data_IF_904139472801
#
_entry.id   IF_904139472801
#
_cell.length_a   1.000
_cell.length_b   1.000
_cell.length_c   1.000
_cell.angle_alpha   90.00
_cell.angle_beta   90.00
_cell.angle_gamma   90.00
#
_symmetry.space_group_name_H-M   'P 1'
#
loop_
_entity.id
_entity.type
_entity.pdbx_description
1 polymer ?
#
# COMPACT_ATOMS: atom_id res chain seq x y z
N UNK A 1 -8.15 -27.99 17.11
CA UNK A 1 -8.18 -27.82 15.45
C UNK A 1 -10.02 -26.87 15.12
N UNK A 2 -9.97 -26.16 14.15
CA UNK A 2 -11.57 -25.57 14.28
C UNK A 2 -11.45 -24.22 15.11
N UNK A 3 -10.76 -23.67 14.85
CA UNK A 3 -10.67 -22.20 15.75
C UNK A 3 -10.89 -21.11 15.03
N UNK A 4 -11.19 -21.36 13.18
CA UNK A 4 -11.23 -20.54 12.24
C UNK A 4 -12.35 -20.90 11.38
N UNK A 5 -13.91 -20.69 11.78
CA UNK A 5 -14.65 -21.28 10.57
C UNK A 5 -14.19 -20.38 9.47
N UNK A 6 -14.45 -20.83 8.11
CA UNK A 6 -14.20 -19.93 6.90
C UNK A 6 -15.41 -18.72 6.79
N UNK A 7 -16.57 -19.03 7.43
CA UNK A 7 -17.71 -17.60 6.96
C UNK A 7 -17.36 -16.83 8.06
N UNK A 8 -16.95 -16.92 9.29
CA UNK A 8 -16.12 -15.86 10.07
C UNK A 8 -15.36 -15.07 9.88
N UNK A 9 -14.13 -15.66 9.33
CA UNK A 9 -13.39 -14.68 8.67
C UNK A 9 -13.44 -14.06 7.38
N UNK A 10 -14.28 -14.67 6.21
CA UNK A 10 -15.41 -13.90 5.04
C UNK A 10 -16.14 -12.66 5.99
N UNK A 11 -16.56 -13.27 6.50
CA UNK A 11 -17.65 -11.65 7.53
C UNK A 11 -16.31 -10.71 8.14
N UNK A 12 -15.61 -11.00 8.34
CA UNK A 12 -14.85 -10.36 9.46
C UNK A 12 -13.83 -9.53 8.44
N UNK A 13 -13.53 -9.76 7.33
CA UNK A 13 -13.09 -9.66 5.80
C UNK A 13 -13.78 -8.67 5.45
N UNK A 14 -15.15 -8.43 5.46
CA UNK A 14 -15.80 -7.58 4.84
C UNK A 14 -16.24 -6.89 5.43
N UNK A 15 -16.09 -6.90 6.73
CA UNK A 15 -16.51 -6.03 8.13
C UNK A 15 -15.20 -5.17 7.88
N UNK A 16 -13.95 -5.07 7.99
CA UNK A 16 -13.36 -4.58 8.34
C UNK A 16 -12.77 -3.48 7.02
N UNK A 17 -12.80 -3.91 5.69
CA UNK A 17 -12.44 -3.86 4.90
C UNK A 17 -13.99 -2.33 4.44
N UNK A 18 -14.83 -2.63 4.28
CA UNK A 18 -16.05 -1.58 4.37
C UNK A 18 -15.72 -0.62 5.35
N UNK A 19 -15.42 -0.66 6.48
CA UNK A 19 -15.84 0.33 7.85
C UNK A 19 -14.17 0.45 7.62
N UNK A 20 -13.24 0.30 7.58
CA UNK A 20 -11.70 1.18 6.53
C UNK A 20 -12.14 1.86 6.07
N UNK A 21 -12.64 2.14 4.56
CA UNK A 21 -13.33 2.71 3.34
C UNK A 21 -14.02 3.91 4.08
N UNK A 22 -15.12 3.33 5.08
CA UNK A 22 -15.77 4.36 5.48
C UNK A 22 -14.65 5.60 6.54
N UNK A 23 -14.19 5.11 7.65
CA UNK A 23 -13.25 5.41 8.15
C UNK A 23 -11.84 6.66 7.61
N UNK A 24 -11.51 5.99 6.28
CA UNK A 24 -10.43 7.15 5.68
C UNK A 24 -10.89 8.34 5.38
N UNK A 25 -12.49 8.11 4.59
CA UNK A 25 -13.14 9.88 4.08
C UNK A 25 -13.47 10.83 5.19
N UNK A 26 -13.04 10.27 6.64
CA UNK A 26 -13.11 11.52 7.79
C UNK A 26 -12.35 12.06 8.41
N UNK A 27 -12.39 13.16 8.31
CA UNK A 27 -11.61 14.48 8.80
C UNK A 27 -10.96 13.86 10.42
N UNK A 28 -10.54 13.15 10.58
CA UNK A 28 -10.38 12.30 11.74
C UNK A 28 -8.68 11.54 11.35
N UNK A 29 -7.85 12.48 12.53
CA UNK A 29 -6.29 11.93 12.24
C UNK A 29 -6.13 10.65 12.98
N UNK A 30 -6.05 9.60 11.93
CA UNK A 30 -6.14 8.00 11.82
C UNK A 30 -5.22 7.50 10.97
N UNK A 31 -4.61 6.32 11.35
CA UNK A 31 -3.90 5.47 10.13
C UNK A 31 -4.32 4.73 9.62
N UNK A 32 -3.76 4.78 8.18
CA UNK A 32 -4.34 3.56 7.22
C UNK A 32 -4.09 1.99 7.23
N UNK A 33 -2.37 2.10 7.90
CA UNK A 33 -1.39 1.11 7.78
C UNK A 33 -2.41 -0.17 8.78
N UNK A 34 -2.60 -0.23 9.49
CA UNK A 34 -3.36 -1.20 10.33
C UNK A 34 -4.62 -1.78 9.89
N UNK A 35 -5.78 -0.65 9.71
CA UNK A 35 -7.09 -1.51 8.97
C UNK A 35 -6.51 -2.52 7.32
N UNK A 36 -5.20 -1.93 6.90
CA UNK A 36 -5.11 -2.61 5.45
C UNK A 36 -4.37 -3.68 5.85
N UNK A 37 -3.62 -3.63 7.10
CA UNK A 37 -2.81 -5.03 7.36
C UNK A 37 -3.85 -6.41 7.52
N UNK A 38 -4.78 -5.54 8.29
CA UNK A 38 -5.72 -6.49 9.00
C UNK A 38 -6.96 -7.23 7.59
N UNK A 39 -7.47 -6.14 6.95
CA UNK A 39 -7.49 -6.93 5.74
C UNK A 39 -6.79 -7.52 5.03
N UNK A 40 -5.92 -7.27 4.95
CA UNK A 40 -5.05 -8.46 3.76
C UNK A 40 -5.08 -9.79 4.54
N UNK A 41 -4.47 -9.68 5.51
CA UNK A 41 -3.89 -10.53 6.83
C UNK A 41 -5.08 -12.16 6.70
N UNK A 42 -6.42 -11.14 6.70
CA UNK A 42 -7.54 -11.93 6.29
C UNK A 42 -8.08 -12.56 5.27
N UNK A 43 -7.55 -11.81 4.14
CA UNK A 43 -7.84 -12.74 3.05
C UNK A 43 -6.96 -13.37 2.56
N UNK A 44 -5.16 -13.44 3.22
CA UNK A 44 -4.22 -13.99 2.88
C UNK A 44 -5.06 -15.39 3.24
N UNK A 45 -5.33 -15.41 4.75
CA UNK A 45 -5.44 -16.74 5.37
C UNK A 45 -6.89 -17.19 4.87
N UNK A 46 -8.24 -16.91 4.36
CA UNK A 46 -8.50 -17.22 3.37
C UNK A 46 -8.42 -18.12 2.33
N UNK A 47 -7.70 -17.29 1.38
CA UNK A 47 -6.83 -17.99 0.64
C UNK A 47 -6.31 -19.02 1.22
N UNK A 48 -5.53 -19.41 2.45
CA UNK A 48 -4.63 -20.55 3.23
C UNK A 48 -5.45 -21.38 3.21
N UNK A 49 -6.74 -21.08 3.66
CA UNK A 49 -7.47 -21.97 4.03
C UNK A 49 -8.56 -22.70 2.74
N UNK A 50 -8.27 -22.55 1.57
CA UNK A 50 -8.76 -22.64 0.30
C UNK A 50 -7.83 -23.49 -0.48
N UNK A 51 -6.54 -23.20 -0.18
CA UNK A 51 -5.40 -24.29 -0.61
C UNK A 51 -4.68 -25.31 0.31
N UNK A 52 -5.22 -25.29 1.40
CA UNK A 52 -5.08 -26.10 2.85
C UNK A 52 -5.19 -27.71 1.90
N UNK A 53 -6.74 -27.90 1.13
CA UNK A 53 -6.65 -29.42 1.27
C UNK A 53 -5.50 -29.73 -0.39
N UNK A 54 -4.66 -28.98 -1.08
CA UNK A 54 -3.44 -28.77 -2.43
C UNK A 54 -2.43 -29.10 -1.70
N UNK A 55 -1.82 -28.55 -0.34
CA UNK A 55 -1.08 -27.51 -0.29
C UNK A 55 -0.50 -27.69 1.46
N UNK A 56 0.23 -28.54 2.47
CA UNK A 56 0.50 -28.53 3.34
C UNK A 56 1.52 -27.51 4.25
N UNK A 57 0.89 -26.38 3.16
CA UNK A 57 1.74 -25.25 3.90
C UNK A 57 1.05 -24.36 5.22
N UNK A 58 1.69 -23.74 5.81
CA UNK A 58 1.34 -22.88 7.06
C UNK A 58 0.18 -21.89 6.53
N UNK A 59 -0.77 -21.66 7.11
CA UNK A 59 -1.93 -20.48 6.80
C UNK A 59 -1.49 -19.32 7.22
N UNK A 60 -0.53 -19.39 8.33
CA UNK A 60 0.12 -18.10 8.91
C UNK A 60 1.15 -17.52 7.68
N UNK A 61 1.86 -18.27 7.06
CA UNK A 61 2.75 -17.65 5.68
C UNK A 61 1.51 -17.11 4.65
N UNK A 62 0.24 -17.15 4.20
CA UNK A 62 -0.50 -16.87 3.13
C UNK A 62 -1.04 -15.83 4.14
N UNK A 63 -1.03 -15.70 5.32
CA UNK A 63 -2.05 -14.39 6.02
C UNK A 63 -0.83 -13.41 6.20
N UNK A 64 0.51 -13.62 6.44
CA UNK A 64 1.32 -12.41 6.12
C UNK A 64 1.63 -12.15 4.43
N UNK A 65 1.67 -12.98 3.61
CA UNK A 65 1.66 -12.47 2.29
C UNK A 65 0.83 -11.83 1.73
N UNK A 66 -0.91 -12.06 2.17
CA UNK A 66 -1.48 -11.41 2.14
C UNK A 66 -2.10 -9.88 2.61
N UNK A 67 -1.38 -9.87 3.81
CA UNK A 67 -0.97 -8.47 4.10
C UNK A 67 -0.25 -7.97 3.22
N UNK A 68 1.02 -8.23 3.03
CA UNK A 68 2.49 -7.57 2.31
C UNK A 68 1.18 -7.12 0.63
N UNK A 69 0.42 -8.46 0.08
CA UNK A 69 -0.39 -7.73 -1.26
C UNK A 69 -0.69 -6.61 -1.21
N UNK A 70 -1.93 -6.44 0.02
CA UNK A 70 -2.80 -5.37 0.18
C UNK A 70 -1.89 -3.94 0.53
N UNK A 71 -0.94 -4.23 1.28
CA UNK A 71 -0.52 -3.22 1.77
C UNK A 71 0.66 -2.60 0.60
N UNK A 72 1.14 -3.52 -0.49
CA UNK A 72 2.18 -2.91 -1.38
C UNK A 72 1.30 -2.45 -2.74
N UNK A 73 -0.19 -2.82 -2.76
CA UNK A 73 -0.64 -2.81 -3.54
C UNK A 73 -1.39 -1.15 -3.53
N UNK A 74 -1.91 -0.93 -2.18
CA UNK A 74 -2.94 0.30 -1.59
C UNK A 74 -1.44 1.56 -1.49
N UNK A 75 -0.47 1.62 -0.76
CA UNK A 75 0.41 2.50 -0.96
C UNK A 75 1.55 2.54 -1.41
N UNK A 76 1.91 1.45 -2.00
CA UNK A 76 3.12 1.61 -2.93
C UNK A 76 4.49 1.64 -3.05
N UNK A 77 4.45 1.01 -1.52
CA UNK A 77 6.56 1.38 -0.70
C UNK A 77 6.36 -0.25 -0.59
N UNK A 78 7.33 -0.43 -1.54
CA UNK A 78 7.74 -1.44 -1.50
C UNK A 78 9.33 -2.10 -0.62
N UNK A 79 10.13 -1.10 -0.79
CA UNK A 79 11.22 -1.58 0.73
C UNK A 79 11.05 -1.23 2.19
N UNK A 80 10.65 -0.04 1.86
CA UNK A 80 10.01 -0.09 3.61
C UNK A 80 9.22 -1.04 4.59
N UNK A 81 8.28 -1.02 3.80
CA UNK A 81 7.02 -2.04 3.96
C UNK A 81 7.77 -3.98 4.02
N UNK A 82 8.44 -4.37 2.86
CA UNK A 82 9.42 -5.20 2.95
C UNK A 82 10.44 -5.79 4.67
N UNK A 83 11.24 -4.42 4.92
CA UNK A 83 11.81 -4.12 5.82
C UNK A 83 10.90 -4.43 7.38
N UNK A 84 9.74 -3.88 7.08
CA UNK A 84 8.61 -3.82 8.22
C UNK A 84 8.59 -5.13 8.57
N UNK A 85 7.81 -5.78 7.44
CA UNK A 85 6.87 -7.47 7.32
C UNK A 85 8.39 -8.55 7.68
N UNK A 86 9.55 -8.15 7.18
CA UNK A 86 10.72 -8.83 7.91
C UNK A 86 10.85 -8.56 9.16
N UNK A 87 10.95 -7.14 10.10
CA UNK A 87 11.56 -7.15 11.05
C UNK A 87 9.94 -7.76 12.68
N UNK A 88 8.88 -7.48 11.91
CA UNK A 88 8.04 -8.31 12.35
C UNK A 88 8.00 -9.93 12.34
N UNK A 89 8.50 -10.38 11.49
CA UNK A 89 8.54 -12.05 11.18
C UNK A 89 9.58 -12.39 11.70
N UNK A 90 10.59 -11.70 12.06
CA UNK A 90 12.39 -12.26 12.45
C UNK A 90 12.89 -13.27 11.80
N UNK A 91 12.32 -13.26 10.28
CA UNK A 91 12.65 -14.84 9.33
C UNK A 91 13.27 -14.10 8.12
N UNK A 92 14.57 -13.80 7.50
CA UNK A 92 15.19 -13.75 6.32
C UNK A 92 14.63 -14.37 5.33
N UNK A 93 14.59 -16.09 5.37
CA UNK A 93 13.98 -16.73 4.18
C UNK A 93 12.78 -16.26 3.57
N UNK A 94 11.60 -15.80 4.12
CA UNK A 94 10.22 -15.05 3.39
C UNK A 94 10.63 -13.46 3.08
N UNK A 95 11.45 -12.78 3.07
CA UNK A 95 12.11 -11.79 2.23
C UNK A 95 11.84 -11.91 0.90
N UNK A 96 12.25 -12.77 0.01
CA UNK A 96 12.12 -12.90 -1.23
C UNK A 96 11.43 -13.14 -1.90
N UNK A 97 10.48 -13.65 -1.07
CA UNK A 97 8.40 -13.87 -1.19
C UNK A 97 7.71 -12.89 -1.01
N UNK A 98 8.29 -11.84 -0.04
CA UNK A 98 7.46 -10.83 0.56
C UNK A 98 7.67 -9.94 -0.74
N UNK A 99 9.08 -9.80 -0.74
CA UNK A 99 9.16 -8.67 -2.41
C UNK A 99 8.70 -9.26 -3.28
N UNK A 100 8.54 -10.11 -3.94
CA UNK A 100 7.91 -10.84 -5.03
C UNK A 100 6.51 -10.48 -4.90
N UNK A 101 5.62 -10.54 -3.65
CA UNK A 101 4.51 -10.65 -4.00
C UNK A 101 4.03 -8.81 -4.09
N UNK A 102 4.92 -8.23 -3.03
CA UNK A 102 4.88 -6.44 -2.83
C UNK A 102 5.42 -5.94 -4.55
N UNK A 103 5.99 -6.39 -4.95
CA UNK A 103 6.23 -6.21 -6.31
C UNK A 103 5.74 -6.31 -7.54
N UNK A 104 4.54 -7.49 -7.43
CA UNK A 104 3.85 -8.18 -8.68
C UNK A 104 2.21 -6.73 -8.05
N UNK A 105 2.18 -7.07 -6.64
CA UNK A 105 1.08 -6.27 -6.17
C UNK A 105 1.12 -4.59 -6.67
N UNK A 106 2.06 -4.05 -6.73
CA UNK A 106 2.58 -2.75 -7.10
C UNK A 106 2.61 -2.54 -8.36
N UNK A 107 3.09 -3.52 -8.63
CA UNK A 107 2.99 -3.34 -10.37
C UNK A 107 1.47 -3.56 -11.20
N UNK A 108 0.81 -4.31 -10.67
CA UNK A 108 -0.57 -4.28 -10.92
C UNK A 108 -1.08 -3.10 -10.47
N UNK A 109 -1.22 -2.55 -9.45
CA UNK A 109 -1.33 -1.48 -9.20
C UNK A 109 -1.29 -0.53 -9.67
N UNK A 110 0.00 -0.18 -10.40
CA UNK A 110 0.29 0.96 -11.08
C UNK A 110 -0.11 1.10 -12.45
N UNK A 111 -0.91 0.25 -12.68
CA UNK A 111 -1.89 0.63 -14.23
C UNK A 111 -2.93 0.66 -13.89
N UNK A 112 -3.34 0.83 -12.77
CA UNK A 112 -4.99 1.17 -12.42
C UNK A 112 -5.22 2.46 -11.67
N UNK A 113 -3.86 3.07 -10.94
CA UNK A 113 -4.24 4.00 -10.06
C UNK A 113 -3.14 4.42 -9.29
N UNK A 114 -2.77 5.22 -9.08
CA UNK A 114 -1.88 5.99 -7.74
C UNK A 114 -1.85 5.50 -6.52
N UNK A 115 -0.59 5.86 -5.62
CA UNK A 115 -1.16 5.38 -4.58
C UNK A 115 -2.14 6.60 -3.50
N UNK A 116 -2.35 5.43 -2.32
CA UNK A 116 -3.85 6.48 -1.76
C UNK A 116 -3.04 7.80 -1.19
N UNK A 117 -1.83 7.47 -0.53
CA UNK A 117 -1.05 8.70 -0.53
C UNK A 117 -1.13 9.84 -1.30
N UNK A 118 -0.74 9.49 -2.83
CA UNK A 118 -0.51 10.59 -3.67
C UNK A 118 -1.15 11.02 -3.74
N UNK A 119 -2.87 10.25 -4.17
CA UNK A 119 -4.21 10.34 -4.34
C UNK A 119 -4.60 11.74 -3.33
N UNK A 120 -4.62 11.81 -1.91
CA UNK A 120 -4.82 12.21 -0.65
C UNK A 120 -4.28 13.55 -1.07
N UNK A 121 -2.91 13.93 -0.89
CA UNK A 121 -2.39 15.07 -1.91
C UNK A 121 -2.64 15.72 -2.84
N UNK A 122 -2.88 15.22 -3.88
CA UNK A 122 -3.74 16.03 -5.11
C UNK A 122 -5.19 16.13 -4.51
N UNK A 123 -5.74 15.48 -3.79
CA UNK A 123 -7.05 16.14 -3.57
C UNK A 123 -7.08 17.15 -2.21
N UNK A 124 -6.24 17.29 -1.97
CA UNK A 124 -5.88 18.39 -1.23
C UNK A 124 -5.30 19.52 -1.40
N UNK A 125 -4.94 19.61 -2.68
CA UNK A 125 -4.21 20.62 -3.95
C UNK A 125 -3.09 21.05 -2.54
N UNK A 126 -2.04 20.13 -2.13
CA UNK A 126 -1.19 20.58 -1.94
C UNK A 126 -0.16 20.26 -2.69
N UNK A 127 0.71 21.36 -2.74
CA UNK A 127 1.93 21.68 -4.15
C UNK A 127 2.98 20.64 -3.31
N UNK A 128 3.18 19.70 -4.14
CA UNK A 128 3.78 18.59 -4.19
C UNK A 128 4.80 18.39 -5.10
N UNK A 129 6.17 18.05 -4.75
CA UNK A 129 7.18 18.22 -6.31
C UNK A 129 7.54 16.41 -5.92
N UNK A 130 7.35 16.33 -7.08
CA UNK A 130 8.00 14.42 -7.43
C UNK A 130 9.60 14.27 -7.71
N UNK A 131 10.00 13.19 -7.15
CA UNK A 131 11.31 13.56 -7.80
C UNK A 131 12.20 13.23 -8.49
N UNK A 132 11.31 12.81 -9.84
CA UNK A 132 11.56 12.77 -10.99
C UNK A 132 10.36 14.33 -11.98
N UNK A 133 11.11 14.92 -12.69
CA UNK A 133 10.68 15.82 -13.56
C UNK A 133 9.63 15.29 -14.48
N UNK A 134 8.81 15.36 -14.89
CA UNK A 134 7.70 14.90 -16.15
C UNK A 134 8.60 15.39 -17.24
N UNK A 135 8.29 13.84 -18.35
CA UNK A 135 9.15 14.05 -19.35
C UNK A 135 9.14 15.29 -20.16
N UNK A 136 8.04 15.96 -20.43
CA UNK A 136 8.10 17.51 -21.30
C UNK A 136 8.74 18.52 -20.67
N UNK A 137 8.74 18.36 -19.28
CA UNK A 137 9.80 19.73 -18.85
C UNK A 137 10.92 19.57 -18.76
N UNK A 138 11.63 18.84 -19.98
CA UNK A 138 12.93 18.76 -20.48
C UNK A 138 13.10 19.57 -21.76
N UNK A 139 12.21 19.69 -21.96
CA UNK A 139 12.36 20.80 -22.64
C UNK A 139 11.77 22.38 -22.53
N UNK A 140 11.57 22.75 -21.33
CA UNK A 140 10.98 24.52 -20.58
C UNK A 140 12.73 24.71 -19.70
N UNK A 141 12.98 25.77 -20.40
CA UNK A 141 14.12 26.67 -19.65
C UNK A 141 13.39 27.46 -18.34
N UNK A 142 14.49 27.74 -17.37
CA UNK A 142 13.91 28.77 -16.07
C UNK A 142 13.44 29.77 -16.55
N UNK A 143 13.34 30.27 -17.93
CA UNK A 143 12.89 31.58 -18.24
C UNK A 143 11.62 30.84 -18.55
N UNK A 144 11.06 30.19 -18.71
CA UNK A 144 9.41 29.85 -18.83
C UNK A 144 8.57 29.17 -17.85
N UNK A 145 9.41 28.88 -16.38
CA UNK A 145 8.65 28.85 -15.32
C UNK A 145 8.92 30.14 -14.37
N UNK A 146 10.12 30.97 -14.52
CA UNK A 146 10.07 31.81 -13.58
C UNK A 146 8.62 33.13 -13.70
N UNK A 147 8.10 33.37 -12.76
CA UNK A 147 6.99 34.35 -12.96
C UNK A 147 7.36 35.70 -12.88
N UNK A 148 7.03 36.37 -13.70
CA UNK A 148 6.79 37.79 -13.27
C UNK A 148 7.98 38.98 -13.28
N UNK A 149 7.93 40.48 -13.12
CA UNK A 149 8.77 41.15 -13.00
C UNK A 149 9.72 41.12 -11.65
N UNK A 150 10.95 40.36 -11.32
CA UNK A 150 11.97 40.20 -10.33
C UNK A 150 11.50 41.71 -9.65
N UNK A 151 11.25 41.63 -8.36
CA UNK A 151 11.41 42.47 -7.47
C UNK A 151 12.83 42.79 -6.57
N UNK A 152 13.35 43.42 -7.09
CA UNK A 152 14.98 43.84 -6.63
C UNK A 152 14.77 44.91 -5.97
N UNK A 153 15.63 44.41 -4.42
CA UNK A 153 16.03 45.28 -4.04
C UNK A 153 17.46 46.07 -3.97
N UNK A 154 17.76 47.29 -4.54
CA UNK A 154 18.86 47.78 -4.67
C UNK A 154 19.32 48.87 -3.19
N UNK A 155 20.12 48.48 -2.58
CA UNK A 155 20.48 49.28 -1.56
C UNK A 155 21.77 50.34 -1.94
#
# INVERSE_FOLDING_TARGET
>A
ANVFHSSSVLMFFGTIYMLGMFTYGIPVPSGLFIPVILAGATYGRLVGMFMDPFTNLDQGLFAVLGAASFLGGSMRMTVSLCVILLELTNNLYMLPLIMLVLLISKTVGDTFNSGIYDQIVRMKGLPYLEAHAEPYMRQLTAGDVVTGPLVTFAG
#
